data_IF_196216076434
#
_entry.id   IF_196216076434
#
_cell.length_a   1.000
_cell.length_b   1.000
_cell.length_c   1.000
_cell.angle_alpha   90.00
_cell.angle_beta   90.00
_cell.angle_gamma   90.00
#
_symmetry.space_group_name_H-M   'P 1'
#
loop_
_entity.id
_entity.type
_entity.pdbx_description
1 polymer ?
#
# COMPACT_ATOMS: atom_id res chain seq x y z
N UNK A 1 3.69 -4.63 -9.87
CA UNK A 1 3.50 -2.82 -9.74
C UNK A 1 2.47 -2.89 -8.81
N UNK A 2 1.07 -3.17 -8.53
CA UNK A 2 0.13 -2.59 -7.68
C UNK A 2 0.82 -2.55 -6.25
N UNK A 3 1.34 -3.45 -5.82
CA UNK A 3 2.10 -3.61 -4.03
C UNK A 3 3.00 -2.57 -3.82
N UNK A 4 3.71 -2.21 -4.86
CA UNK A 4 4.89 -1.29 -4.60
C UNK A 4 3.80 0.19 -4.43
N UNK A 5 2.77 0.57 -5.38
CA UNK A 5 2.22 1.65 -5.31
C UNK A 5 1.56 1.50 -4.07
N UNK A 6 0.97 1.01 -3.28
CA UNK A 6 0.11 0.43 -2.26
C UNK A 6 1.51 0.90 -1.22
N UNK A 7 2.56 0.16 -0.93
CA UNK A 7 3.32 0.28 0.41
C UNK A 7 3.77 1.76 -0.02
N UNK A 8 4.37 2.68 -1.25
CA UNK A 8 4.34 3.96 -1.65
C UNK A 8 3.08 4.91 -0.86
N UNK A 9 1.75 4.75 -0.73
CA UNK A 9 0.49 4.95 -0.69
C UNK A 9 0.42 5.46 0.45
N UNK A 10 0.94 3.71 1.74
CA UNK A 10 0.45 3.85 3.19
C UNK A 10 1.22 4.71 3.98
N UNK A 11 3.05 4.64 3.13
CA UNK A 11 3.88 5.69 3.73
C UNK A 11 3.45 7.00 3.47
N UNK A 12 3.06 7.57 2.30
CA UNK A 12 2.32 8.61 2.56
C UNK A 12 1.30 9.07 3.12
N UNK A 13 0.47 8.59 3.62
CA UNK A 13 -1.11 8.66 4.13
C UNK A 13 -0.32 8.91 5.36
N UNK A 14 0.11 7.75 6.36
CA UNK A 14 1.15 7.66 7.70
C UNK A 14 1.61 8.22 7.89
N UNK A 15 2.65 9.20 7.13
CA UNK A 15 3.81 10.04 7.07
C UNK A 15 3.51 10.30 8.84
N UNK A 16 3.36 11.13 8.95
CA UNK A 16 3.02 11.78 10.53
C UNK A 16 2.92 10.95 11.30
N UNK A 17 2.28 9.60 11.88
CA UNK A 17 2.50 8.69 12.30
C UNK A 17 4.23 8.07 12.46
N UNK A 18 4.87 7.59 10.93
CA UNK A 18 5.77 7.11 11.15
C UNK A 18 7.14 8.15 11.34
N UNK A 19 7.31 9.19 11.11
CA UNK A 19 8.46 10.25 11.33
C UNK A 19 9.12 10.16 12.98
N UNK A 20 10.03 9.91 12.94
CA UNK A 20 11.04 9.06 14.16
C UNK A 20 10.72 7.72 14.40
N UNK A 21 9.82 7.05 13.98
CA UNK A 21 9.69 5.47 14.28
C UNK A 21 10.25 4.83 13.51
N UNK A 22 10.55 3.49 14.14
CA UNK A 22 10.96 2.30 13.36
C UNK A 22 9.90 1.45 12.53
N UNK A 23 9.84 1.16 11.28
CA UNK A 23 8.81 0.64 10.79
C UNK A 23 9.00 -0.78 9.93
N UNK A 24 8.08 -1.47 10.70
CA UNK A 24 7.90 -2.71 10.22
C UNK A 24 6.82 -2.85 8.92
N UNK A 25 7.30 -2.96 7.82
CA UNK A 25 6.91 -3.71 6.07
C UNK A 25 6.51 -4.50 6.01
N UNK A 26 5.47 -5.57 6.65
CA UNK A 26 4.79 -7.25 6.17
C UNK A 26 4.60 -7.00 4.44
N UNK A 27 5.13 -7.77 4.00
CA UNK A 27 4.30 -8.01 2.48
C UNK A 27 4.55 -9.42 2.01
N UNK A 28 3.61 -9.86 1.41
CA UNK A 28 3.52 -11.59 0.76
C UNK A 28 4.35 -11.64 -0.70
N UNK A 29 5.13 -10.58 -1.20
CA UNK A 29 5.53 -9.75 -2.17
C UNK A 29 6.79 -10.36 -2.15
N UNK A 30 7.69 -11.56 -2.65
CA UNK A 30 9.24 -11.43 -2.75
C UNK A 30 9.54 -10.08 -3.61
N UNK A 31 8.93 -9.68 -4.20
CA UNK A 31 9.63 -8.77 -5.18
C UNK A 31 9.40 -7.44 -4.46
N UNK A 32 9.44 -7.08 -3.19
CA UNK A 32 9.38 -5.70 -2.70
C UNK A 32 10.21 -6.43 -1.50
N UNK A 33 11.03 -7.28 -1.39
CA UNK A 33 12.12 -7.71 -0.55
C UNK A 33 13.36 -7.45 -0.90
N UNK A 34 13.42 -7.71 -2.75
CA UNK A 34 14.57 -7.47 -3.32
C UNK A 34 14.60 -5.92 -3.49
N UNK A 35 14.28 -4.95 -2.85
CA UNK A 35 14.75 -3.31 -3.17
C UNK A 35 15.75 -3.21 -3.42
N UNK A 36 16.98 -4.21 -2.96
CA UNK A 36 18.74 -3.10 -3.62
C UNK A 36 19.10 -3.92 -4.84
N UNK A 37 18.56 -5.10 -5.13
CA UNK A 37 18.61 -5.83 -6.51
C UNK A 37 18.23 -5.55 -7.83
N UNK A 38 17.44 -4.86 -7.76
CA UNK A 38 16.68 -4.19 -8.81
C UNK A 38 16.85 -2.78 -9.28
N UNK A 39 17.39 -2.58 -10.43
CA UNK A 39 17.64 -1.21 -11.21
C UNK A 39 16.64 -0.54 -12.26
N UNK A 40 15.20 -1.15 -11.49
CA UNK A 40 13.85 0.16 -12.50
C UNK A 40 13.89 1.01 -11.62
N UNK A 41 13.36 1.79 -12.54
CA UNK A 41 13.13 3.35 -12.28
C UNK A 41 12.23 3.57 -10.93
N UNK A 42 11.32 2.48 -10.55
CA UNK A 42 10.15 2.61 -9.58
C UNK A 42 10.90 1.97 -8.00
N UNK A 43 11.73 0.79 -8.18
CA UNK A 43 12.69 0.50 -7.34
C UNK A 43 13.43 1.61 -6.53
N UNK A 44 14.18 2.44 -7.64
CA UNK A 44 14.90 3.98 -7.03
C UNK A 44 13.70 4.91 -6.36
N UNK A 45 12.67 4.82 -6.86
CA UNK A 45 11.81 5.98 -6.48
C UNK A 45 11.53 5.43 -4.74
N UNK A 46 10.97 4.16 -4.63
CA UNK A 46 10.68 3.34 -3.43
C UNK A 46 11.65 3.64 -2.84
N UNK A 47 13.43 3.40 -2.80
CA UNK A 47 14.49 2.89 -2.13
C UNK A 47 14.70 4.75 -1.68
N UNK A 48 14.53 5.85 -2.45
CA UNK A 48 14.68 7.27 -2.17
C UNK A 48 13.73 7.97 -1.00
N UNK A 49 12.04 6.89 -0.88
CA UNK A 49 10.90 7.69 -0.06
C UNK A 49 11.23 6.86 1.41
N UNK A 50 11.60 5.45 1.11
CA UNK A 50 11.68 4.81 2.46
C UNK A 50 13.15 4.97 2.91
N UNK A 51 14.43 5.22 2.42
CA UNK A 51 15.24 5.62 2.91
C UNK A 51 15.25 6.86 3.96
N UNK A 52 14.15 7.54 3.68
CA UNK A 52 13.76 9.11 4.70
C UNK A 52 13.96 8.44 6.47
N UNK A 53 13.32 7.17 6.15
CA UNK A 53 12.55 6.28 7.86
C UNK A 53 12.86 5.35 8.14
N UNK A 54 13.65 4.99 9.03
CA UNK A 54 13.86 3.63 9.51
C UNK A 54 12.81 2.61 9.84
N UNK A 55 13.65 2.09 8.34
CA UNK A 55 12.09 0.61 7.79
C UNK A 55 12.93 -0.85 7.86
N UNK A 56 12.12 -2.20 8.10
CA UNK A 56 12.67 -2.87 7.46
C UNK A 56 11.39 -3.58 7.08
N UNK A 57 11.47 -4.51 6.09
CA UNK A 57 11.00 -5.72 4.98
C UNK A 57 11.06 -6.68 5.33
N UNK A 58 9.87 -7.55 5.95
CA UNK A 58 9.74 -8.96 6.05
C UNK A 58 8.76 -9.23 5.45
N UNK A 59 9.14 -10.47 4.54
CA UNK A 59 8.12 -11.37 3.36
C UNK A 59 7.41 -12.49 4.50
N UNK A 60 5.85 -12.28 4.57
CA UNK A 60 5.23 -13.27 5.25
C UNK A 60 4.81 -13.70 4.40
N UNK A 61 4.05 -14.88 4.66
CA UNK A 61 3.31 -16.67 3.62
C UNK A 61 2.31 -15.72 3.58
N UNK A 62 1.83 -15.49 2.21
CA UNK A 62 0.24 -15.54 1.79
C UNK A 62 -1.09 -15.56 2.51
N UNK A 63 -0.79 -16.87 3.30
CA UNK A 63 -1.70 -17.53 4.61
C UNK A 63 -1.57 -16.44 5.12
N UNK A 64 -1.10 -15.46 6.00
CA UNK A 64 -0.70 -14.84 6.72
C UNK A 64 -1.44 -12.98 6.24
N UNK A 65 -1.32 -13.33 5.15
CA UNK A 65 -2.09 -11.98 4.51
C UNK A 65 -3.01 -11.32 4.17
N UNK A 66 -4.49 -12.15 5.01
CA UNK A 66 -5.39 -12.58 4.96
C UNK A 66 -6.14 -10.91 4.90
N UNK A 67 -5.88 -9.86 6.06
CA UNK A 67 -6.48 -8.58 5.99
C UNK A 67 -6.36 -7.98 4.85
N UNK A 68 -5.01 -7.62 4.63
CA UNK A 68 -4.57 -6.94 3.33
C UNK A 68 -5.03 -6.94 2.13
N UNK A 69 -4.82 -8.72 1.83
CA UNK A 69 -5.47 -9.48 0.60
C UNK A 69 -7.38 -9.17 0.52
N UNK A 70 -8.00 -9.30 1.70
CA UNK A 70 -9.24 -9.13 1.75
C UNK A 70 -9.63 -7.25 1.17
N UNK A 71 -8.54 -6.68 2.08
CA UNK A 71 -9.39 -5.01 1.66
C UNK A 71 -9.16 -4.84 0.46
N UNK A 72 -7.79 -5.40 -0.05
CA UNK A 72 -7.30 -5.18 -1.51
C UNK A 72 -8.16 -4.99 -2.48
N UNK A 73 -9.15 -6.72 -2.03
CA UNK A 73 -9.89 -6.87 -3.35
C UNK A 73 -11.19 -6.17 -3.32
N UNK A 74 -11.75 -6.15 -2.41
CA UNK A 74 -12.73 -5.81 -1.40
C UNK A 74 -13.05 -3.80 -1.78
N UNK A 75 -11.90 -3.18 -2.06
CA UNK A 75 -12.10 -1.86 -1.71
C UNK A 75 -12.87 -0.95 -2.82
N UNK A 76 -12.86 -2.03 -4.07
CA UNK A 76 -13.53 -1.51 -5.42
C UNK A 76 -15.16 -1.58 -5.60
N UNK A 77 -15.76 -2.47 -4.26
CA UNK A 77 -17.16 -2.16 -3.90
C UNK A 77 -17.84 -1.14 -3.28
N UNK A 78 -16.99 -1.13 -1.88
CA UNK A 78 -16.90 0.29 -1.38
C UNK A 78 -17.18 1.62 -2.10
N UNK A 79 -16.53 1.93 -3.26
CA UNK A 79 -16.44 3.18 -4.02
C UNK A 79 -17.56 2.98 -5.04
N UNK A 80 -18.03 1.62 -5.65
CA UNK A 80 -19.11 1.86 -6.51
C UNK A 80 -20.15 1.54 -5.77
N UNK A 81 -20.60 1.14 -4.66
CA UNK A 81 -21.40 1.37 -3.53
C UNK A 81 -21.68 3.07 -3.72
N UNK A 82 -20.78 3.77 -3.07
CA UNK A 82 -20.50 4.99 -2.26
C UNK A 82 -20.77 6.08 -3.53
N UNK A 83 -20.44 5.94 -4.51
CA UNK A 83 -21.09 6.54 -5.93
C UNK A 83 -22.27 6.31 -6.65
N UNK A 84 -22.76 4.96 -6.30
CA UNK A 84 -24.15 4.89 -6.56
C UNK A 84 -25.27 4.94 -5.91
N UNK A 85 -24.98 5.65 -4.62
CA UNK A 85 -25.82 6.28 -3.40
C UNK A 85 -25.89 7.78 -3.45
N UNK A 86 -25.11 8.77 -4.01
CA UNK A 86 -24.52 9.90 -4.76
C UNK A 86 -24.66 9.86 -5.74
N UNK A 87 -25.21 9.46 -7.22
CA UNK A 87 -26.24 9.73 -7.80
C UNK A 87 -27.38 9.32 -8.00
N UNK A 88 -27.85 8.85 -7.08
CA UNK A 88 -29.63 8.09 -6.12
C UNK A 88 -29.72 9.86 -5.65
N UNK A 89 -29.25 9.67 -5.30
CA UNK A 89 -29.49 11.12 -4.50
C UNK A 89 -29.60 12.60 -5.71
N UNK A 90 -28.84 12.88 -6.45
CA UNK A 90 -28.49 13.18 -7.33
C UNK A 90 -29.79 13.73 -8.84
N UNK A 91 -30.95 12.61 -8.34
CA UNK A 91 -31.54 12.29 -9.37
C UNK A 91 -33.24 12.46 -8.48
N UNK A 92 -33.71 13.15 -7.49
CA UNK A 92 -34.21 13.88 -7.05
C UNK A 92 -34.67 15.47 -6.67
N UNK A 93 -33.88 15.94 -7.68
CA UNK A 93 -34.37 17.44 -8.24
C UNK A 93 -34.63 17.45 -10.11
#
# INVERSE_FOLDING_TARGET
MKEFFAVIKTIEHFRRLIICNQIIIKTDSKNVTYLNNKETSIYHLLRQILNKYDFQIIHINGKTNIVPNFISRNFYIGDKLNNYFIRKENKIF
#
